data_IF_310446539287
#
_entry.id   IF_310446539287
#
_cell.length_a   1.000
_cell.length_b   1.000
_cell.length_c   1.000
_cell.angle_alpha   90.00
_cell.angle_beta   90.00
_cell.angle_gamma   90.00
#
_symmetry.space_group_name_H-M   'P 1'
#
loop_
_entity.id
_entity.type
_entity.pdbx_description
1 polymer ?
#
# COMPACT_ATOMS: atom_id res chain seq x y z
N UNK A 1 -35.22 -0.01 -38.98
CA UNK A 1 -34.74 -1.11 -38.16
C UNK A 1 -34.08 -1.96 -38.72
N UNK A 2 -32.69 -1.50 -38.46
CA UNK A 2 -31.34 -2.14 -39.12
C UNK A 2 -30.22 -3.04 -37.89
N UNK A 3 -30.02 -4.08 -38.33
CA UNK A 3 -29.56 -4.74 -36.90
C UNK A 3 -28.57 -5.41 -38.04
N UNK A 4 -27.18 -4.93 -37.53
CA UNK A 4 -26.17 -5.03 -37.59
C UNK A 4 -25.17 -5.84 -36.54
N UNK A 5 -25.32 -7.20 -37.10
CA UNK A 5 -24.53 -8.21 -36.75
C UNK A 5 -22.66 -8.51 -36.80
N UNK A 6 -21.82 -7.48 -36.20
CA UNK A 6 -20.57 -7.71 -36.59
C UNK A 6 -19.72 -9.16 -35.58
N UNK A 7 -19.35 -9.38 -37.08
CA UNK A 7 -19.07 -10.96 -37.29
C UNK A 7 -17.36 -10.77 -37.81
N UNK A 8 -16.60 -10.57 -36.97
CA UNK A 8 -15.45 -9.98 -37.25
C UNK A 8 -14.61 -10.73 -35.45
N UNK A 9 -14.14 -11.82 -36.20
CA UNK A 9 -13.20 -12.96 -35.48
C UNK A 9 -11.77 -12.32 -35.70
N UNK A 10 -11.29 -12.17 -34.67
CA UNK A 10 -9.55 -12.07 -34.96
C UNK A 10 -8.86 -13.53 -35.14
N UNK A 11 -8.30 -13.63 -36.49
CA UNK A 11 -7.57 -14.86 -37.05
C UNK A 11 -6.48 -14.49 -36.96
N UNK A 12 -5.81 -14.43 -36.31
CA UNK A 12 -3.85 -14.13 -36.21
C UNK A 12 -3.33 -15.43 -35.74
N UNK A 13 -2.17 -15.75 -35.99
CA UNK A 13 -0.68 -16.68 -35.72
C UNK A 13 -0.72 -16.83 -33.95
N UNK A 14 -1.13 -15.82 -33.15
CA UNK A 14 -1.09 -15.67 -32.10
C UNK A 14 -2.68 -15.53 -31.14
N UNK A 15 -3.57 -16.22 -31.98
CA UNK A 15 -4.74 -15.88 -31.54
C UNK A 15 -5.13 -17.55 -30.32
N UNK A 16 -4.68 -17.02 -29.14
CA UNK A 16 -4.40 -17.94 -28.19
C UNK A 16 -6.33 -19.25 -27.81
N UNK A 17 -6.45 -20.30 -28.29
CA UNK A 17 -7.68 -20.67 -27.63
C UNK A 17 -7.28 -21.03 -26.58
N UNK A 18 -7.87 -20.65 -25.11
CA UNK A 18 -8.47 -20.84 -24.02
C UNK A 18 -8.43 -22.20 -23.41
N UNK A 19 -7.97 -23.18 -23.75
CA UNK A 19 -7.69 -24.19 -23.11
C UNK A 19 -6.37 -24.97 -23.36
N UNK A 20 -5.41 -24.97 -22.59
CA UNK A 20 -4.03 -25.97 -22.26
C UNK A 20 -3.98 -26.41 -21.06
N UNK A 21 -3.89 -27.70 -21.00
CA UNK A 21 -3.45 -28.16 -19.86
C UNK A 21 -2.63 -27.79 -18.80
N UNK A 22 -2.36 -27.57 -17.47
CA UNK A 22 -1.05 -27.11 -16.75
C UNK A 22 -0.15 -28.24 -17.10
N UNK A 23 0.97 -28.14 -17.19
CA UNK A 23 2.37 -28.97 -17.21
C UNK A 23 2.31 -29.58 -16.05
N UNK A 24 2.49 -30.81 -16.03
CA UNK A 24 2.62 -31.83 -14.86
C UNK A 24 4.29 -32.08 -14.93
N UNK A 25 4.81 -31.95 -13.53
CA UNK A 25 6.46 -32.04 -13.49
C UNK A 25 6.62 -33.11 -14.21
N UNK A 26 8.18 -33.04 -15.45
CA UNK A 26 9.10 -33.91 -14.29
C UNK A 26 10.60 -34.02 -15.64
N UNK A 27 11.67 -34.01 -14.62
CA UNK A 27 12.21 -34.75 -14.78
C UNK A 27 13.04 -35.11 -16.45
N UNK A 28 14.17 -34.78 -17.22
CA UNK A 28 14.98 -35.75 -18.10
C UNK A 28 15.21 -36.88 -18.13
N UNK A 29 14.87 -36.96 -19.59
CA UNK A 29 15.40 -38.38 -20.82
C UNK A 29 14.79 -38.01 -21.90
N UNK A 30 15.91 -37.63 -22.68
CA UNK A 30 16.22 -38.60 -23.86
C UNK A 30 15.45 -39.60 -24.50
N UNK A 31 15.55 -39.67 -26.00
CA UNK A 31 14.92 -40.25 -27.41
C UNK A 31 13.67 -39.49 -27.66
N UNK A 32 12.94 -39.86 -29.19
CA UNK A 32 13.25 -39.94 -30.11
C UNK A 32 13.19 -39.29 -31.30
N UNK A 33 14.25 -39.01 -32.08
CA UNK A 33 14.23 -39.32 -33.36
C UNK A 33 13.06 -39.33 -34.17
N UNK A 34 13.33 -38.12 -35.51
CA UNK A 34 12.79 -38.47 -36.87
C UNK A 34 13.78 -38.03 -37.69
N UNK A 35 14.22 -38.38 -38.14
CA UNK A 35 14.80 -38.37 -40.12
C UNK A 35 14.37 -36.93 -40.85
N UNK A 36 15.53 -36.45 -40.89
CA UNK A 36 15.93 -36.04 -42.49
C UNK A 36 17.15 -36.52 -42.63
N UNK A 37 17.44 -36.83 -43.89
CA UNK A 37 18.67 -37.37 -44.70
C UNK A 37 19.36 -36.47 -45.15
N UNK A 38 20.79 -36.34 -44.96
CA UNK A 38 21.84 -35.77 -45.93
C UNK A 38 23.35 -35.54 -44.88
N UNK A 39 23.84 -36.71 -45.52
CA UNK A 39 25.24 -37.19 -45.76
C UNK A 39 26.40 -36.93 -44.73
N UNK A 40 26.77 -38.46 -44.69
CA UNK A 40 28.00 -38.80 -43.73
C UNK A 40 29.48 -38.47 -44.14
N UNK A 41 30.14 -38.07 -42.98
CA UNK A 41 31.34 -38.32 -43.56
C UNK A 41 32.22 -38.37 -42.03
N UNK A 42 32.73 -39.00 -41.29
CA UNK A 42 34.07 -39.35 -40.44
C UNK A 42 34.05 -38.63 -39.46
N UNK A 43 33.76 -39.46 -37.84
CA UNK A 43 34.78 -39.29 -36.92
C UNK A 43 35.83 -39.53 -37.09
N UNK A 44 37.25 -38.87 -36.65
CA UNK A 44 38.06 -39.41 -35.98
C UNK A 44 38.66 -37.97 -35.22
N UNK A 45 38.30 -38.15 -33.25
CA UNK A 45 39.05 -37.56 -32.11
C UNK A 45 40.02 -38.33 -32.65
N UNK A 46 41.00 -38.59 -31.64
CA UNK A 46 41.53 -37.43 -30.67
C UNK A 46 42.61 -36.40 -30.37
N UNK A 47 43.37 -35.34 -30.06
CA UNK A 47 44.12 -34.92 -29.47
C UNK A 47 43.87 -33.96 -28.56
N UNK A 48 44.43 -34.80 -26.91
CA UNK A 48 44.53 -34.19 -25.95
C UNK A 48 45.97 -32.56 -26.00
N UNK A 49 44.82 -31.32 -25.00
CA UNK A 49 46.06 -30.97 -24.42
C UNK A 49 45.72 -30.59 -22.84
N UNK A 50 45.93 -31.02 -21.75
CA UNK A 50 45.71 -30.79 -20.39
C UNK A 50 46.83 -29.43 -20.51
N UNK A 51 46.01 -28.54 -20.27
CA UNK A 51 46.83 -27.04 -20.30
C UNK A 51 46.24 -26.32 -18.72
N UNK A 52 46.36 -26.42 -17.67
CA UNK A 52 46.32 -26.05 -16.49
C UNK A 52 45.02 -24.50 -16.44
N UNK A 53 43.83 -25.53 -15.45
CA UNK A 53 43.49 -24.15 -14.49
C UNK A 53 44.25 -23.44 -13.82
N UNK A 54 43.89 -22.27 -14.43
CA UNK A 54 44.57 -21.07 -13.23
C UNK A 54 43.97 -20.70 -12.33
N UNK A 55 43.54 -21.27 -11.15
CA UNK A 55 43.13 -20.30 -9.88
C UNK A 55 43.69 -19.18 -9.69
N UNK A 56 43.22 -18.37 -9.97
CA UNK A 56 44.03 -17.32 -9.75
C UNK A 56 42.46 -16.41 -8.66
N UNK A 57 42.87 -16.25 -7.51
CA UNK A 57 41.53 -15.74 -6.24
C UNK A 57 41.28 -14.47 -7.11
N UNK A 58 40.60 -13.83 -7.86
CA UNK A 58 40.22 -12.57 -8.25
C UNK A 58 40.03 -11.77 -6.51
N UNK A 59 40.41 -11.02 -6.26
CA UNK A 59 40.08 -9.30 -5.53
C UNK A 59 39.05 -9.46 -5.18
N UNK A 60 38.25 -10.46 -4.00
CA UNK A 60 36.54 -9.91 -4.15
C UNK A 60 36.97 -8.44 -3.05
N UNK A 61 37.23 -7.62 -3.59
CA UNK A 61 36.26 -5.90 -3.15
C UNK A 61 35.50 -6.51 -2.31
N UNK A 62 35.22 -6.71 -1.10
CA UNK A 62 34.63 -6.47 -0.29
C UNK A 62 34.19 -4.92 -0.12
N UNK A 63 33.25 -4.20 -0.31
CA UNK A 63 32.69 -3.10 0.11
C UNK A 63 32.52 -3.05 1.35
N UNK A 64 33.61 -2.04 2.25
CA UNK A 64 33.54 -1.81 3.65
C UNK A 64 33.03 -0.86 3.95
N UNK A 65 31.43 -1.34 4.39
CA UNK A 65 30.56 0.00 4.83
C UNK A 65 30.70 0.56 6.25
N UNK A 66 31.19 1.44 5.67
CA UNK A 66 31.94 2.14 7.21
C UNK A 66 30.47 2.53 7.95
N UNK A 67 30.70 1.96 9.01
CA UNK A 67 29.14 2.05 10.18
C UNK A 67 29.25 3.80 10.52
N UNK A 68 29.88 4.83 10.02
CA UNK A 68 29.29 6.12 9.63
C UNK A 68 28.77 6.83 8.87
N UNK A 69 28.57 5.66 7.53
CA UNK A 69 27.63 5.97 6.88
C UNK A 69 25.74 5.99 6.50
N UNK A 70 26.03 4.62 7.66
CA UNK A 70 24.58 4.00 8.45
C UNK A 70 23.87 5.19 9.61
N UNK A 71 24.56 5.34 10.14
CA UNK A 71 24.26 6.53 10.97
C UNK A 71 23.57 7.90 10.55
N UNK A 72 24.04 8.58 9.06
CA UNK A 72 23.75 8.88 8.88
C UNK A 72 22.27 8.66 7.85
N UNK A 73 22.05 7.31 7.73
CA UNK A 73 20.96 6.60 7.12
C UNK A 73 19.68 6.73 8.34
N UNK A 74 20.13 6.06 9.14
CA UNK A 74 19.21 5.93 10.19
C UNK A 74 18.92 7.32 11.01
N UNK A 75 19.28 8.76 10.84
CA UNK A 75 19.18 9.92 11.27
C UNK A 75 18.44 10.63 10.25
N UNK A 76 18.25 10.30 8.47
CA UNK A 76 17.74 10.78 8.29
C UNK A 76 16.49 9.72 7.94
N UNK A 77 16.61 9.04 8.20
CA UNK A 77 14.89 7.98 8.21
C UNK A 77 13.91 8.32 9.69
N UNK A 78 15.26 8.82 10.95
CA UNK A 78 14.44 9.50 11.56
C UNK A 78 13.68 10.75 11.46
N UNK A 79 14.20 11.80 10.90
CA UNK A 79 13.90 12.66 10.78
C UNK A 79 12.81 12.98 10.04
N UNK A 80 12.95 11.89 8.89
CA UNK A 80 11.92 12.01 7.99
C UNK A 80 10.44 11.22 8.40
N UNK A 81 10.55 10.15 9.50
CA UNK A 81 9.54 9.40 10.19
C UNK A 81 8.82 10.59 11.35
N UNK A 82 9.60 11.00 11.61
CA UNK A 82 9.07 12.44 13.21
C UNK A 82 8.26 13.64 12.19
N UNK A 83 8.91 13.97 11.06
CA UNK A 83 8.16 15.09 10.13
C UNK A 83 6.69 14.48 9.73
N UNK A 84 6.99 13.37 9.38
CA UNK A 84 5.63 12.41 8.97
C UNK A 84 4.87 12.55 10.29
N UNK A 85 5.19 12.15 11.22
CA UNK A 85 4.23 12.33 12.15
C UNK A 85 4.17 13.02 13.04
N UNK A 86 4.75 14.36 12.84
CA UNK A 86 4.30 15.54 13.20
C UNK A 86 3.39 16.05 11.77
N UNK A 87 3.39 16.09 10.73
CA UNK A 87 2.44 15.80 9.09
C UNK A 87 1.14 15.54 10.06
N UNK A 88 1.30 14.51 10.09
CA UNK A 88 -0.22 13.52 10.49
C UNK A 88 -1.17 14.21 10.92
N UNK A 89 -0.13 14.64 12.57
CA UNK A 89 -0.82 15.01 13.85
C UNK A 89 -1.26 16.19 13.25
N UNK A 90 -0.92 16.79 12.48
CA UNK A 90 -1.68 18.33 11.95
C UNK A 90 -2.44 18.17 10.90
N UNK A 91 -2.42 17.12 10.04
CA UNK A 91 -3.33 16.80 8.85
C UNK A 91 -4.71 16.63 9.23
N UNK A 92 -4.65 16.51 10.79
CA UNK A 92 -6.22 16.53 11.17
C UNK A 92 -6.78 17.69 11.10
N UNK A 93 -7.58 17.91 10.37
CA UNK A 93 -8.05 19.23 10.02
C UNK A 93 -9.23 19.85 11.06
N UNK A 94 -8.57 21.10 11.64
CA UNK A 94 -8.85 21.79 12.89
C UNK A 94 -10.01 22.12 12.00
N UNK A 95 -10.74 22.16 10.98
CA UNK A 95 -12.13 22.50 10.90
C UNK A 95 -13.22 22.25 11.60
N UNK A 96 -14.06 23.11 12.40
CA UNK A 96 -15.07 22.69 12.82
C UNK A 96 -16.34 22.83 12.19
N UNK A 97 -17.48 22.11 12.24
CA UNK A 97 -18.34 22.08 11.19
C UNK A 97 -19.02 23.58 11.39
N UNK A 98 -19.34 24.60 10.86
CA UNK A 98 -20.18 25.64 10.63
C UNK A 98 -21.66 25.61 11.38
N UNK A 99 -22.32 24.58 11.34
CA UNK A 99 -23.23 24.28 11.96
C UNK A 99 -23.34 23.70 13.50
N UNK A 100 -22.02 23.81 14.53
CA UNK A 100 -22.38 23.58 15.35
C UNK A 100 -22.62 24.17 16.74
N UNK A 101 -21.78 25.70 16.34
CA UNK A 101 -23.15 26.50 17.30
C UNK A 101 -24.40 26.50 17.65
N UNK A 102 -25.12 26.37 15.85
CA UNK A 102 -26.41 26.37 15.60
C UNK A 102 -27.13 24.99 16.57
N UNK A 103 -26.05 24.09 16.19
CA UNK A 103 -26.63 22.50 16.46
C UNK A 103 -26.67 22.49 18.45
N UNK A 104 -25.42 23.27 19.09
CA UNK A 104 -25.57 23.54 20.11
C UNK A 104 -26.39 23.99 20.78
N UNK A 105 -26.79 25.29 20.44
CA UNK A 105 -27.76 26.41 20.81
C UNK A 105 -29.44 26.35 20.57
N UNK A 106 -29.09 24.99 19.56
CA UNK A 106 -31.14 24.97 19.50
C UNK A 106 -31.14 23.41 20.98
N UNK A 107 -30.04 22.80 21.45
CA UNK A 107 -30.51 22.20 22.64
C UNK A 107 -31.55 22.12 23.64
N UNK A 108 -32.35 21.95 23.84
CA UNK A 108 -33.15 22.68 25.14
C UNK A 108 -32.45 22.11 26.53
N UNK A 109 -33.21 22.98 27.58
CA UNK A 109 -32.21 22.50 29.31
C UNK A 109 -31.09 22.94 29.66
N UNK A 110 -30.65 23.86 28.48
CA UNK A 110 -29.28 23.90 29.28
C UNK A 110 -29.47 25.62 28.84
N UNK A 111 -28.86 26.00 29.86
CA UNK A 111 -28.40 27.72 30.12
C UNK A 111 -27.10 28.29 29.02
N UNK A 112 -27.27 29.64 28.91
CA UNK A 112 -26.18 29.54 27.73
C UNK A 112 -24.77 29.15 28.63
N UNK A 113 -24.34 29.33 29.64
CA UNK A 113 -23.60 29.50 30.16
C UNK A 113 -22.96 27.72 30.05
N UNK A 114 -23.51 26.89 30.12
CA UNK A 114 -23.15 25.85 30.24
C UNK A 114 -22.92 25.21 28.72
N UNK A 115 -23.77 25.83 27.43
CA UNK A 115 -23.39 25.79 25.99
C UNK A 115 -22.05 26.47 25.46
N UNK A 116 -21.83 27.53 26.12
CA UNK A 116 -20.60 28.56 26.24
C UNK A 116 -19.31 27.26 26.08
N UNK A 117 -19.22 26.96 27.40
CA UNK A 117 -18.42 26.13 28.26
C UNK A 117 -18.72 25.01 27.65
N UNK A 118 -19.40 24.28 27.08
CA UNK A 118 -19.14 23.08 26.35
C UNK A 118 -18.65 23.04 25.09
N UNK A 119 -19.03 24.54 24.14
CA UNK A 119 -18.31 24.99 22.93
C UNK A 119 -17.24 24.81 23.14
N UNK A 120 -16.63 25.20 24.26
CA UNK A 120 -15.12 25.68 24.25
C UNK A 120 -14.49 24.08 24.29
N UNK A 121 -15.30 23.28 25.33
CA UNK A 121 -14.86 21.99 25.26
C UNK A 121 -14.56 20.91 23.70
N UNK A 122 -15.77 21.24 23.24
CA UNK A 122 -15.54 20.80 21.36
C UNK A 122 -14.51 21.39 20.88
N UNK A 123 -14.25 22.77 20.97
CA UNK A 123 -13.18 23.66 19.74
C UNK A 123 -11.79 22.68 20.77
N UNK A 124 -11.55 22.54 22.08
CA UNK A 124 -10.45 21.47 21.99
C UNK A 124 -10.48 20.25 21.80
N UNK A 125 -11.52 19.76 20.91
CA UNK A 125 -11.64 18.02 20.95
C UNK A 125 -12.47 18.01 19.64
N UNK A 126 -11.42 18.35 18.59
CA UNK A 126 -12.51 18.41 17.28
C UNK A 126 -12.70 17.30 16.30
N UNK A 127 -12.48 16.04 17.01
CA UNK A 127 -13.46 15.04 16.56
C UNK A 127 -14.75 14.66 16.96
N UNK A 128 -14.81 15.00 18.25
CA UNK A 128 -16.13 15.03 19.63
C UNK A 128 -16.97 16.47 18.67
N UNK A 129 -16.32 17.50 18.46
CA UNK A 129 -16.79 18.80 17.72
C UNK A 129 -17.74 17.86 16.13
N UNK A 130 -16.77 17.59 15.31
CA UNK A 130 -17.31 17.09 14.30
C UNK A 130 -18.35 16.10 14.23
N UNK A 131 -18.37 15.37 15.20
CA UNK A 131 -19.49 14.25 15.20
C UNK A 131 -20.73 14.56 16.02
N UNK A 132 -20.71 15.95 17.03
CA UNK A 132 -21.61 16.24 17.99
C UNK A 132 -22.95 16.77 16.89
N UNK A 133 -23.06 17.39 15.68
CA UNK A 133 -23.91 17.63 15.22
C UNK A 133 -24.93 16.31 14.47
N UNK A 134 -23.92 15.62 14.18
CA UNK A 134 -24.47 14.17 13.44
C UNK A 134 -24.98 13.28 14.56
N UNK A 135 -25.22 13.53 15.41
CA UNK A 135 -25.58 12.27 16.79
C UNK A 135 -27.30 13.03 16.65
N UNK A 136 -27.66 12.28 17.58
CA UNK A 136 -29.10 12.34 17.58
C UNK A 136 -29.48 13.32 18.91
N UNK A 137 -30.27 14.21 18.93
CA UNK A 137 -30.92 15.14 20.08
C UNK A 137 -30.62 14.61 21.40
N UNK A 138 -31.30 12.90 21.78
CA UNK A 138 -31.24 12.75 22.68
C UNK A 138 -29.64 12.21 23.32
N UNK A 139 -28.67 11.97 22.31
CA UNK A 139 -27.08 11.93 22.89
C UNK A 139 -26.52 12.98 22.97
N UNK A 140 -26.61 14.17 22.24
CA UNK A 140 -25.97 15.40 22.30
C UNK A 140 -26.61 16.12 23.66
N UNK A 141 -28.08 15.52 24.25
CA UNK A 141 -28.09 16.24 25.50
C UNK A 141 -27.63 15.12 26.81
N UNK A 142 -27.25 14.34 26.35
CA UNK A 142 -27.19 13.29 27.44
C UNK A 142 -25.49 13.39 27.43
N UNK A 143 -24.61 13.88 26.28
CA UNK A 143 -23.19 14.37 26.48
C UNK A 143 -23.18 15.77 27.42
N UNK A 144 -23.96 16.51 27.05
CA UNK A 144 -23.92 17.81 27.56
C UNK A 144 -24.63 17.77 29.10
N UNK A 145 -25.62 17.16 29.67
CA UNK A 145 -25.71 17.16 30.70
C UNK A 145 -24.57 16.38 31.66
N UNK A 146 -23.86 15.18 31.13
CA UNK A 146 -22.69 14.68 31.40
C UNK A 146 -21.70 15.77 31.69
N UNK A 147 -21.11 16.20 30.55
CA UNK A 147 -20.49 17.53 30.78
C UNK A 147 -20.55 18.05 32.01
N UNK A 148 -21.76 18.96 31.96
CA UNK A 148 -22.33 19.59 32.99
C UNK A 148 -22.30 18.99 34.67
N UNK A 149 -22.46 18.29 34.71
CA UNK A 149 -22.41 17.37 35.94
C UNK A 149 -20.52 17.20 36.34
N UNK A 150 -19.68 16.99 35.41
CA UNK A 150 -18.89 16.77 36.14
C UNK A 150 -17.93 18.43 35.73
N UNK A 151 -18.71 19.45 35.32
CA UNK A 151 -17.60 20.67 35.15
C UNK A 151 -18.63 21.95 36.52
N UNK A 152 -19.85 21.19 36.61
CA UNK A 152 -20.43 22.62 37.93
C UNK A 152 -21.22 21.54 38.63
N UNK A 153 -20.35 21.37 40.38
CA UNK A 153 -20.77 20.79 40.94
C UNK A 153 -21.84 21.51 41.83
#
# INVERSE_FOLDING_TARGET
MFTVFGNNMATGKYAKGSSEALGTEDRNSMAETEIDEGDVNAVPSPIDDIGASSSAPRPRKKANVTINEEAWLIGAFKDGAERLAMAIEKAGSDDLPPDLLQTLQSIPGFDDTHKAFYFAYLVKNPGLARQFPTLPLTYQISLLARFVSETFP
#
